data_IF_059645978615
#
_entry.id   IF_059645978615
#
_cell.length_a   1.000
_cell.length_b   1.000
_cell.length_c   1.000
_cell.angle_alpha   90.00
_cell.angle_beta   90.00
_cell.angle_gamma   90.00
#
_symmetry.space_group_name_H-M   'P 1'
#
loop_
_entity.id
_entity.type
_entity.pdbx_description
1 polymer ?
#
# COMPACT_ATOMS: atom_id res chain seq x y z
N UNK A 1 -14.42 -8.41 -13.82
CA UNK A 1 -13.66 -7.47 -12.94
C UNK A 1 -12.15 -7.62 -12.95
N UNK A 2 -11.06 -6.87 -13.08
CA UNK A 2 -9.68 -7.15 -13.65
C UNK A 2 -8.85 -7.30 -12.21
N UNK A 3 -9.29 -7.13 -11.18
CA UNK A 3 -8.24 -7.13 -10.27
C UNK A 3 -9.09 -6.46 -8.79
N UNK A 4 -8.72 -6.54 -7.66
CA UNK A 4 -9.48 -6.43 -6.45
C UNK A 4 -8.35 -4.88 -5.33
N UNK A 5 -9.17 -4.36 -5.36
CA UNK A 5 -8.63 -3.11 -4.22
C UNK A 5 -8.42 -3.70 -2.84
N UNK A 6 -7.84 -4.18 -2.15
CA UNK A 6 -7.73 -4.47 -0.68
C UNK A 6 -7.32 -2.64 0.16
N UNK A 7 -8.59 -2.68 1.00
CA UNK A 7 -8.02 -0.84 1.43
C UNK A 7 -8.06 -1.50 3.16
N UNK A 8 -7.56 -0.64 3.82
CA UNK A 8 -8.00 -0.94 5.29
C UNK A 8 -8.79 0.37 6.23
N UNK A 9 -9.13 0.44 7.14
CA UNK A 9 -10.38 1.14 7.45
C UNK A 9 -10.34 2.55 7.30
N UNK A 10 -9.35 2.89 7.04
CA UNK A 10 -9.48 4.49 6.73
C UNK A 10 -7.54 4.76 6.27
N UNK A 11 -7.77 6.04 5.64
CA UNK A 11 -6.69 6.67 4.88
C UNK A 11 -5.69 6.26 5.85
N UNK A 12 -4.28 5.97 5.58
CA UNK A 12 -2.69 5.90 6.65
C UNK A 12 -2.53 4.79 7.88
N UNK A 13 -3.90 3.70 7.44
CA UNK A 13 -3.78 2.67 8.65
C UNK A 13 -3.76 1.66 7.17
N UNK A 14 -1.92 0.79 7.66
CA UNK A 14 -1.92 -0.50 7.41
C UNK A 14 -2.93 -1.02 6.87
N UNK A 15 -2.83 -1.97 5.56
CA UNK A 15 -3.98 -3.27 5.35
C UNK A 15 -3.38 -4.08 6.53
N UNK A 16 -3.98 -5.31 6.87
CA UNK A 16 -3.56 -6.46 8.01
C UNK A 16 -3.31 -7.34 7.19
N UNK A 17 -2.31 -8.16 6.95
CA UNK A 17 -1.35 -8.46 6.15
C UNK A 17 -2.46 -9.96 6.31
N UNK A 18 -2.82 -10.54 7.49
CA UNK A 18 -3.77 -11.49 7.57
C UNK A 18 -4.54 -11.86 6.56
N UNK A 19 -5.33 -10.42 6.24
CA UNK A 19 -6.50 -9.97 5.19
C UNK A 19 -5.80 -10.21 3.92
N UNK A 20 -4.96 -9.69 3.76
CA UNK A 20 -4.34 -9.81 2.21
C UNK A 20 -4.13 -10.87 1.52
N UNK A 21 -3.63 -11.61 2.57
CA UNK A 21 -3.12 -13.77 2.58
C UNK A 21 -4.47 -14.64 2.63
N UNK A 22 -5.54 -13.74 3.19
CA UNK A 22 -6.86 -14.82 3.42
C UNK A 22 -7.34 -14.08 1.19
N UNK A 23 -7.40 -12.96 1.00
CA UNK A 23 -7.76 -12.09 -0.37
C UNK A 23 -6.88 -13.16 -1.03
N UNK A 24 -5.78 -12.66 -0.75
CA UNK A 24 -4.74 -13.65 -2.24
C UNK A 24 -5.25 -15.30 -2.32
N UNK A 25 -5.57 -15.92 -1.06
CA UNK A 25 -5.79 -17.03 -1.21
C UNK A 25 -7.47 -17.48 -1.83
N UNK A 26 -8.10 -16.87 -2.25
CA UNK A 26 -9.54 -16.81 -2.26
C UNK A 26 -9.89 -16.24 -3.94
N UNK A 27 -8.84 -15.41 -4.21
CA UNK A 27 -9.06 -14.81 -5.93
C UNK A 27 -7.86 -15.61 -6.97
N UNK A 28 -8.23 -15.05 -8.40
CA UNK A 28 -6.88 -15.40 -8.50
C UNK A 28 -6.68 -14.13 -9.50
N UNK A 29 -7.58 -13.15 -9.31
CA UNK A 29 -7.42 -11.66 -9.68
C UNK A 29 -6.14 -10.73 -9.18
N UNK A 30 -5.47 -9.94 -10.24
CA UNK A 30 -4.41 -9.30 -9.43
C UNK A 30 -5.17 -8.48 -7.86
N UNK A 31 -4.24 -8.46 -7.25
CA UNK A 31 -4.54 -7.65 -5.76
C UNK A 31 -3.97 -6.33 -5.70
N UNK A 32 -4.53 -5.67 -5.46
CA UNK A 32 -4.16 -4.13 -5.07
C UNK A 32 -3.95 -3.90 -3.83
N UNK A 33 -2.97 -2.78 -2.92
CA UNK A 33 -2.99 -2.29 -1.61
C UNK A 33 -3.92 -1.05 -1.99
N UNK A 34 -4.57 -0.19 -1.44
CA UNK A 34 -5.35 1.26 -1.55
C UNK A 34 -4.62 1.81 0.18
N UNK A 35 -4.60 1.37 0.93
CA UNK A 35 -4.26 1.92 2.30
C UNK A 35 -2.89 1.34 2.83
N UNK A 36 -2.15 2.82 3.46
CA UNK A 36 -1.15 2.21 4.52
C UNK A 36 -0.25 1.91 3.91
N UNK A 37 0.37 1.95 2.66
CA UNK A 37 1.37 1.31 2.31
C UNK A 37 2.44 2.08 2.65
N UNK A 38 3.70 1.89 3.19
CA UNK A 38 4.96 2.54 3.45
C UNK A 38 5.93 1.44 3.28
N UNK A 39 7.55 2.88 3.06
CA UNK A 39 8.82 1.83 3.46
C UNK A 39 8.79 0.88 3.56
N UNK A 40 8.46 0.96 5.07
CA UNK A 40 9.01 -0.50 6.39
C UNK A 40 8.06 -1.43 5.88
N UNK A 41 6.77 -1.44 4.85
CA UNK A 41 5.58 -2.67 4.41
C UNK A 41 5.75 -3.22 3.82
N UNK A 42 5.94 -2.19 2.31
CA UNK A 42 5.74 -2.51 0.97
C UNK A 42 6.36 -3.88 0.65
N UNK A 43 6.95 -4.21 1.43
CA UNK A 43 8.28 -6.01 0.69
C UNK A 43 7.27 -6.65 1.14
N UNK A 44 6.59 -6.53 2.18
CA UNK A 44 5.68 -7.67 3.18
C UNK A 44 3.92 -7.55 2.32
N UNK A 45 3.47 -6.55 1.87
CA UNK A 45 2.96 -6.28 0.84
C UNK A 45 3.08 -6.70 0.00
N UNK A 46 3.93 -7.08 -1.27
CA UNK A 46 4.46 -7.30 -2.39
C UNK A 46 4.01 -8.62 -2.49
N UNK A 47 4.31 -9.90 -1.13
CA UNK A 47 4.38 -10.67 -1.14
C UNK A 47 2.72 -11.83 -1.19
N UNK A 48 1.77 -10.87 -1.58
CA UNK A 48 0.55 -11.02 -1.86
C UNK A 48 -0.26 -10.12 -2.89
N UNK A 49 0.24 -9.06 -3.26
CA UNK A 49 -0.77 -8.51 -3.95
C UNK A 49 0.44 -7.75 -5.32
N UNK A 50 0.14 -7.24 -6.67
CA UNK A 50 0.52 -7.27 -7.92
C UNK A 50 1.16 -5.65 -7.66
N UNK A 51 0.33 -5.03 -6.97
CA UNK A 51 0.31 -3.03 -6.71
C UNK A 51 -0.19 -2.67 -5.70
N UNK A 52 0.48 -1.52 -5.48
CA UNK A 52 -0.23 -0.28 -4.61
C UNK A 52 -0.52 0.71 -4.60
N UNK A 53 -1.24 1.60 -4.36
CA UNK A 53 -1.79 3.17 -4.15
C UNK A 53 -0.97 3.45 -3.22
N UNK A 54 0.19 4.83 -3.22
CA UNK A 54 0.59 5.29 -2.14
C UNK A 54 -0.19 6.88 -2.44
N UNK A 55 -0.11 6.96 -0.74
CA UNK A 55 -1.10 8.69 -0.35
C UNK A 55 0.04 9.22 0.33
N UNK A 56 -0.34 9.20 1.75
CA UNK A 56 -0.25 9.81 2.96
C UNK A 56 1.45 9.86 3.28
N UNK A 57 1.90 8.61 3.12
CA UNK A 57 3.19 8.29 2.95
C UNK A 57 4.11 8.65 2.58
N UNK A 58 3.88 9.61 1.23
CA UNK A 58 5.09 10.18 0.51
C UNK A 58 4.36 11.52 0.71
N UNK A 59 3.86 12.33 1.72
CA UNK A 59 3.24 13.61 1.49
C UNK A 59 4.05 13.96 2.84
N UNK A 60 4.27 16.10 2.89
CA UNK A 60 5.22 16.05 3.84
C UNK A 60 4.57 15.73 4.98
N UNK A 61 5.29 15.52 5.95
CA UNK A 61 4.46 15.29 7.59
C UNK A 61 3.23 14.02 7.36
N UNK A 62 3.10 13.26 6.55
CA UNK A 62 2.53 12.13 6.46
C UNK A 62 1.15 12.57 6.37
N UNK A 63 0.83 13.86 6.00
CA UNK A 63 -0.71 14.80 5.60
C UNK A 63 -0.78 14.79 4.31
N UNK A 64 -2.14 13.59 3.73
CA UNK A 64 -2.33 13.32 2.44
C UNK A 64 -2.98 14.77 2.34
N UNK A 65 -3.09 16.16 2.41
CA UNK A 65 -3.23 17.05 1.99
C UNK A 65 -2.50 17.84 1.70
N UNK A 66 -0.75 17.63 1.88
CA UNK A 66 0.17 18.21 1.92
C UNK A 66 0.94 17.96 0.42
N UNK A 67 1.94 18.85 0.48
CA UNK A 67 2.78 18.29 -0.71
C UNK A 67 3.61 17.20 -0.69
N UNK A 68 3.84 16.22 -1.88
CA UNK A 68 5.22 15.63 -2.21
C UNK A 68 6.30 15.73 -1.02
N UNK A 69 7.12 14.84 -0.57
CA UNK A 69 8.18 14.63 -0.19
C UNK A 69 9.00 14.03 -0.91
N UNK A 70 9.56 14.25 -1.90
CA UNK A 70 10.89 13.70 -2.84
C UNK A 70 11.78 12.74 -2.25
N UNK A 71 12.07 13.00 -0.73
CA UNK A 71 12.87 12.32 -0.33
C UNK A 71 12.10 11.03 0.43
N UNK A 72 10.99 11.18 0.66
CA UNK A 72 10.01 9.98 0.93
C UNK A 72 9.66 9.24 0.01
N UNK A 73 9.51 9.76 -1.80
CA UNK A 73 9.42 9.35 -3.00
C UNK A 73 10.02 8.01 -3.13
N UNK A 74 11.90 8.94 -2.94
CA UNK A 74 13.06 8.16 -3.23
C UNK A 74 12.99 6.76 -2.25
N UNK A 75 12.75 7.27 -0.87
CA UNK A 75 12.44 6.22 0.33
C UNK A 75 11.65 5.18 -0.41
N UNK A 76 10.18 5.26 -0.66
CA UNK A 76 9.71 4.41 -0.83
C UNK A 76 9.61 3.16 -2.04
N UNK A 77 10.50 3.91 -3.35
CA UNK A 77 11.20 3.22 -4.38
C UNK A 77 12.52 2.45 -4.12
N UNK A 78 13.11 2.69 -3.20
CA UNK A 78 14.14 2.45 -2.29
C UNK A 78 14.45 1.24 -1.36
N UNK A 79 12.54 0.82 -1.16
CA UNK A 79 12.46 0.09 -0.42
C UNK A 79 11.62 -1.15 -1.06
N UNK A 80 11.66 -1.35 -2.21
CA UNK A 80 11.45 -2.13 -3.37
C UNK A 80 12.32 -3.34 -3.19
#
# INVERSE_FOLDING_TARGET
ADGVIVTGNHTGHAVDINQLREVHGATELPILVGSGVTPGNIKDIFAFAEAAIVGSSIKQGGNWANQLDATRCKELTSSL
#
